data_IF_827265611888
#
_entry.id   IF_827265611888
#
_cell.length_a   1.000
_cell.length_b   1.000
_cell.length_c   1.000
_cell.angle_alpha   90.00
_cell.angle_beta   90.00
_cell.angle_gamma   90.00
#
_symmetry.space_group_name_H-M   'P 1'
#
loop_
_entity.id
_entity.type
_entity.pdbx_description
1 polymer ?
#
# COMPACT_ATOMS: atom_id res chain seq x y z
N UNK A 1 12.20 -17.24 4.80
CA UNK A 1 11.87 -15.93 4.37
C UNK A 1 10.66 -15.64 5.56
N UNK A 2 10.62 -14.92 5.85
CA UNK A 2 9.13 -14.19 6.58
C UNK A 2 8.26 -13.95 5.43
N UNK A 3 7.29 -13.83 5.73
CA UNK A 3 5.89 -13.76 4.67
C UNK A 3 6.17 -12.47 4.21
N UNK A 4 6.32 -11.24 4.69
CA UNK A 4 5.62 -9.64 4.41
C UNK A 4 7.11 -9.78 3.29
N UNK A 5 8.13 -10.29 3.72
CA UNK A 5 9.40 -10.01 2.95
C UNK A 5 9.41 -10.61 1.27
N UNK A 6 8.32 -11.83 1.37
CA UNK A 6 8.53 -12.69 0.22
C UNK A 6 7.18 -12.24 -0.56
N UNK A 7 6.41 -11.37 -0.16
CA UNK A 7 5.31 -10.75 -0.44
C UNK A 7 6.10 -8.97 -1.30
N UNK A 8 6.58 -8.73 -0.50
CA UNK A 8 7.79 -7.79 -0.84
C UNK A 8 8.64 -8.10 -2.47
N UNK A 9 9.17 -8.78 -2.31
CA UNK A 9 9.84 -9.39 -3.31
C UNK A 9 8.82 -9.78 -4.56
N UNK A 10 7.81 -10.58 -4.46
CA UNK A 10 6.69 -10.64 -5.33
C UNK A 10 6.20 -9.57 -5.81
N UNK A 11 5.80 -8.60 -5.59
CA UNK A 11 5.57 -7.04 -5.77
C UNK A 11 6.53 -6.40 -6.54
N UNK A 12 7.82 -6.02 -6.23
CA UNK A 12 9.38 -6.29 -6.79
C UNK A 12 9.42 -6.79 -7.89
N UNK A 13 9.50 -7.81 -8.06
CA UNK A 13 9.24 -8.63 -9.44
C UNK A 13 8.72 -8.52 -10.51
N UNK A 14 7.61 -8.05 -9.93
CA UNK A 14 6.12 -8.18 -10.97
C UNK A 14 6.18 -6.23 -11.48
N UNK A 15 6.38 -5.63 -10.45
CA UNK A 15 6.73 -4.35 -10.79
C UNK A 15 7.46 -3.71 -11.77
N UNK A 16 8.70 -4.00 -11.58
CA UNK A 16 10.09 -4.10 -11.96
C UNK A 16 9.60 -4.48 -14.03
N UNK A 17 9.03 -5.52 -13.90
CA UNK A 17 9.04 -6.05 -15.49
C UNK A 17 7.48 -5.03 -16.10
N UNK A 18 6.82 -4.32 -15.27
CA UNK A 18 5.55 -3.70 -15.97
C UNK A 18 6.46 -1.85 -15.92
N UNK A 19 7.30 -2.03 -15.94
CA UNK A 19 8.09 -0.09 -15.84
C UNK A 19 9.07 -0.13 -16.77
N UNK A 20 8.97 1.25 -17.22
CA UNK A 20 10.84 1.78 -18.23
C UNK A 20 11.61 2.15 -16.90
N UNK A 21 11.17 2.71 -15.89
CA UNK A 21 12.91 2.98 -14.53
C UNK A 21 12.68 2.24 -13.78
N UNK A 22 12.97 0.84 -13.56
CA UNK A 22 12.85 -0.10 -12.09
C UNK A 22 13.56 0.62 -11.34
N UNK A 23 15.02 0.80 -11.93
CA UNK A 23 15.90 1.50 -10.44
C UNK A 23 15.38 2.82 -9.96
N UNK A 24 14.36 3.61 -10.49
CA UNK A 24 13.54 4.30 -9.49
C UNK A 24 12.47 3.88 -8.57
N UNK A 25 12.19 2.63 -8.86
CA UNK A 25 10.81 1.95 -7.84
C UNK A 25 11.51 1.65 -6.04
N UNK A 26 10.84 1.94 -5.66
CA UNK A 26 10.97 1.89 -4.11
C UNK A 26 9.39 1.24 -3.80
N UNK A 27 9.78 0.33 -2.34
CA UNK A 27 8.88 -0.44 -1.68
C UNK A 27 8.93 -0.12 -0.52
N UNK A 28 8.26 0.82 0.34
CA UNK A 28 8.46 0.56 1.53
C UNK A 28 7.49 -0.31 2.57
N UNK A 29 7.35 -0.78 3.29
CA UNK A 29 6.67 -1.56 4.08
C UNK A 29 6.34 -0.97 5.24
N UNK A 30 5.27 -1.16 5.82
CA UNK A 30 4.78 -0.21 7.30
C UNK A 30 3.29 -1.53 7.43
N UNK A 31 2.67 -0.96 9.10
CA UNK A 31 1.66 -1.40 9.44
C UNK A 31 0.82 -0.21 9.74
N UNK A 32 -0.43 -0.79 8.89
CA UNK A 32 -1.76 0.75 9.59
C UNK A 32 -2.18 0.47 11.60
N UNK A 33 -2.77 1.37 11.96
CA UNK A 33 -3.35 1.22 13.33
C UNK A 33 -4.10 0.14 13.17
N UNK A 34 -4.95 -0.67 12.04
CA UNK A 34 -5.22 -1.92 12.15
C UNK A 34 -4.61 -3.46 12.35
N UNK A 35 -3.20 -3.21 12.66
CA UNK A 35 -2.25 -4.20 12.32
C UNK A 35 -1.85 -4.88 10.99
N UNK A 36 -2.77 -4.55 9.65
CA UNK A 36 -2.33 -4.85 8.33
C UNK A 36 -1.44 -3.95 7.60
N UNK A 37 -0.32 -4.87 7.32
CA UNK A 37 0.76 -4.98 6.44
C UNK A 37 0.32 -3.74 5.27
N UNK A 38 1.40 -2.44 5.10
CA UNK A 38 0.72 -1.55 3.94
C UNK A 38 2.19 -1.75 2.96
N UNK A 39 1.94 -1.72 1.98
CA UNK A 39 3.54 -1.89 0.88
C UNK A 39 2.86 -0.42 0.21
N UNK A 40 3.85 0.35 0.29
CA UNK A 40 3.89 1.40 -0.92
C UNK A 40 5.16 1.50 -1.86
N UNK A 41 4.69 1.73 -3.01
CA UNK A 41 5.22 1.49 -4.30
C UNK A 41 5.49 3.11 -4.44
N UNK A 42 6.39 3.74 -4.70
CA UNK A 42 7.02 4.76 -5.23
C UNK A 42 7.73 4.45 -6.37
N UNK A 43 7.01 5.31 -7.99
CA UNK A 43 7.63 5.18 -9.10
C UNK A 43 7.94 6.60 -9.54
N UNK A 44 8.32 6.26 -10.71
CA UNK A 44 8.49 7.45 -11.65
C UNK A 44 7.73 7.77 -12.44
N UNK A 45 7.15 8.92 -12.79
CA UNK A 45 6.04 9.94 -13.02
C UNK A 45 5.18 8.90 -13.81
N UNK A 46 6.11 8.71 -14.72
CA UNK A 46 5.95 8.02 -16.19
C UNK A 46 5.54 6.54 -16.05
N UNK A 47 5.91 5.83 -14.80
CA UNK A 47 5.51 4.58 -14.77
C UNK A 47 4.62 4.12 -14.19
N UNK A 48 3.68 5.51 -13.27
CA UNK A 48 2.49 5.00 -12.33
C UNK A 48 1.46 4.64 -13.28
N UNK A 49 1.61 5.37 -14.53
CA UNK A 49 0.47 5.16 -15.59
C UNK A 49 0.62 3.16 -16.24
N UNK A 50 1.71 2.75 -16.19
CA UNK A 50 1.90 1.51 -16.71
C UNK A 50 1.63 0.49 -15.41
N UNK A 51 1.75 1.11 -14.30
CA UNK A 51 1.38 0.13 -13.58
C UNK A 51 -0.14 0.10 -12.64
N UNK A 52 -0.69 1.47 -12.59
CA UNK A 52 -2.38 1.49 -12.97
C UNK A 52 -2.66 0.65 -14.18
N UNK A 53 -2.75 0.95 -15.12
CA UNK A 53 -3.08 0.41 -16.49
C UNK A 53 -4.55 0.74 -16.60
N UNK A 54 -5.01 0.75 -17.73
CA UNK A 54 -6.27 0.87 -18.04
C UNK A 54 -7.58 1.24 -16.70
N UNK A 55 -8.24 1.87 -16.51
CA UNK A 55 -8.79 1.92 -16.01
C UNK A 55 -9.04 1.58 -14.26
N UNK A 56 -7.63 1.43 -13.85
CA UNK A 56 -6.99 0.88 -12.84
C UNK A 56 -6.90 -0.99 -13.23
N UNK A 57 -7.00 -1.60 -14.05
CA UNK A 57 -7.24 -3.10 -14.06
C UNK A 57 -6.13 -3.94 -13.90
N UNK A 58 -4.61 -3.05 -14.23
CA UNK A 58 -3.63 -3.90 -13.91
C UNK A 58 -3.29 -3.93 -12.44
N UNK A 59 -3.36 -2.64 -11.54
CA UNK A 59 -3.23 -2.82 -10.17
C UNK A 59 -4.41 -3.56 -9.07
N UNK A 60 -5.07 -3.60 -9.92
CA UNK A 60 -6.60 -4.17 -9.48
C UNK A 60 -6.00 -5.61 -9.06
N UNK A 61 -5.79 -6.26 -10.38
CA UNK A 61 -5.29 -7.34 -10.30
C UNK A 61 -3.66 -7.81 -9.63
N UNK A 62 -3.26 -7.10 -9.55
CA UNK A 62 -2.20 -6.90 -8.54
C UNK A 62 -2.65 -7.09 -7.11
N UNK A 63 -3.38 -6.42 -6.73
CA UNK A 63 -3.89 -6.24 -5.71
C UNK A 63 -4.74 -7.51 -5.23
N UNK A 64 -5.03 -8.11 -6.05
CA UNK A 64 -6.09 -9.45 -5.93
C UNK A 64 -5.08 -10.87 -5.43
N UNK A 65 -4.15 -10.84 -6.37
CA UNK A 65 -2.75 -11.56 -6.25
C UNK A 65 -2.19 -11.79 -4.58
N UNK A 66 -1.74 -9.85 -4.20
CA UNK A 66 -1.04 -9.98 -2.94
C UNK A 66 -1.80 -10.10 -1.95
N UNK A 67 -3.40 -10.06 -1.87
CA UNK A 67 -4.33 -10.42 -1.20
C UNK A 67 -4.51 -11.61 -1.07
N UNK A 68 -4.63 -12.73 -1.75
CA UNK A 68 -4.82 -14.31 -2.21
C UNK A 68 -3.37 -14.97 -1.64
N UNK A 69 -2.28 -13.95 -1.68
CA UNK A 69 -0.97 -14.65 -0.97
C UNK A 69 -1.12 -14.43 0.21
N UNK A 70 -1.16 -13.17 0.58
CA UNK A 70 -1.13 -12.60 2.38
C UNK A 70 -2.31 -13.69 3.06
N UNK A 71 -3.46 -14.07 2.50
CA UNK A 71 -4.57 -14.76 3.65
C UNK A 71 -3.86 -15.79 3.17
N UNK A 72 -3.13 -16.67 2.69
CA UNK A 72 -2.54 -17.86 3.31
C UNK A 72 -1.57 -17.88 4.08
N UNK A 73 -1.48 -17.01 5.04
CA UNK A 73 -0.55 -16.59 5.94
C UNK A 73 -1.09 -15.65 7.03
N UNK A 74 -2.36 -15.72 7.03
CA UNK A 74 -3.22 -15.30 8.20
C UNK A 74 -2.85 -13.48 7.86
N UNK A 75 -2.20 -13.03 6.92
CA UNK A 75 -1.83 -11.40 6.89
C UNK A 75 -2.91 -10.93 5.56
N UNK A 76 -3.02 -9.82 6.54
CA UNK A 76 -3.88 -8.45 6.14
C UNK A 76 -2.82 -7.32 5.43
N UNK A 77 -3.55 -7.42 4.39
CA UNK A 77 -2.40 -6.19 3.28
C UNK A 77 -3.02 -5.38 2.59
N UNK A 78 -2.38 -4.09 2.56
CA UNK A 78 -3.01 -3.40 1.45
C UNK A 78 -1.68 -2.74 1.06
N UNK A 79 -1.83 -2.04 -0.46
CA UNK A 79 -1.36 -1.94 -1.91
C UNK A 79 -1.68 -0.50 -2.17
N UNK A 80 -0.52 0.22 -1.89
CA UNK A 80 -0.42 1.50 -2.60
C UNK A 80 0.59 1.64 -3.60
N UNK A 81 -0.06 2.45 -4.77
CA UNK A 81 0.94 3.07 -5.80
C UNK A 81 1.11 4.32 -6.12
N UNK A 82 2.01 5.06 -6.36
CA UNK A 82 1.72 6.86 -6.45
C UNK A 82 3.25 6.87 -7.06
N UNK A 83 3.61 8.72 -7.47
CA UNK A 83 4.57 9.18 -7.55
C UNK A 83 5.04 9.70 -6.39
N UNK A 84 6.27 9.51 -6.08
CA UNK A 84 7.04 10.39 -4.78
C UNK A 84 6.13 11.64 -4.44
N UNK A 85 5.95 12.58 -5.35
CA UNK A 85 4.72 13.26 -4.80
C UNK A 85 3.66 12.87 -4.39
N UNK A 86 2.73 12.09 -4.51
CA UNK A 86 1.45 11.32 -4.46
C UNK A 86 1.57 11.40 -2.91
N UNK A 87 2.71 10.16 -2.77
CA UNK A 87 3.27 9.71 -1.55
C UNK A 87 3.18 10.21 -0.62
N UNK A 88 4.33 11.51 -0.78
CA UNK A 88 4.08 12.89 0.58
C UNK A 88 3.04 13.56 1.14
N UNK A 89 1.92 13.65 0.46
CA UNK A 89 0.21 13.88 0.65
C UNK A 89 -0.26 12.81 1.54
N UNK A 90 0.37 11.72 1.19
CA UNK A 90 -0.33 10.80 1.85
C UNK A 90 0.05 10.78 3.90
N UNK A 91 -0.82 10.46 4.53
CA UNK A 91 -0.58 10.30 5.61
C UNK A 91 0.43 9.36 6.05
N UNK A 92 1.26 9.36 6.70
CA UNK A 92 2.20 8.45 7.51
C UNK A 92 1.45 7.28 8.30
N UNK A 93 2.06 6.29 8.54
CA UNK A 93 1.13 4.98 9.25
C UNK A 93 0.99 5.72 10.98
N UNK A 94 2.03 6.67 11.41
CA UNK A 94 1.88 7.19 12.18
C UNK A 94 0.75 8.42 12.40
N UNK A 95 0.58 9.17 11.10
CA UNK A 95 -0.41 10.21 10.94
C UNK A 95 -1.83 9.85 11.26
N UNK A 96 -1.75 8.80 10.35
CA UNK A 96 -2.96 8.24 10.04
C UNK A 96 -3.50 7.21 11.17
N UNK A 97 -2.44 6.82 11.99
CA UNK A 97 -3.27 6.05 13.29
C UNK A 97 -3.04 7.15 14.37
N UNK A 98 -2.62 8.63 14.51
CA UNK A 98 -2.94 9.88 15.29
C UNK A 98 -4.20 9.85 15.05
N UNK A 99 -4.53 10.09 14.03
CA UNK A 99 -6.16 10.91 13.67
C UNK A 99 -7.06 9.64 13.65
N UNK A 100 -6.61 8.44 13.47
CA UNK A 100 -7.96 7.52 13.73
C UNK A 100 -8.00 7.36 15.09
N UNK A 101 -6.90 7.66 15.82
CA UNK A 101 -6.70 7.73 17.96
C UNK A 101 -8.23 8.46 17.85
N UNK A 102 -7.76 9.69 17.29
CA UNK A 102 -8.64 11.40 17.81
C UNK A 102 -9.82 11.19 17.33
N UNK A 103 -10.64 10.32 16.11
CA UNK A 103 -11.77 10.10 15.43
C UNK A 103 -12.54 9.62 16.27
N UNK A 104 -11.62 8.18 16.75
CA UNK A 104 -12.49 7.44 17.78
C UNK A 104 -12.83 7.83 19.03
N UNK A 105 -11.61 8.74 19.84
CA UNK A 105 -12.38 9.45 21.42
C UNK A 105 -13.54 10.61 20.44
N UNK A 106 -13.21 11.40 19.73
CA UNK A 106 -14.82 12.20 19.53
C UNK A 106 -15.57 11.69 19.27
N UNK A 107 -15.94 10.25 18.46
CA UNK A 107 -16.87 9.40 18.60
C UNK A 107 -17.81 8.78 20.15
N UNK A 108 -17.16 8.06 21.14
CA UNK A 108 -17.07 7.98 22.34
C UNK A 108 -17.67 9.06 23.43
N UNK A 109 -17.47 10.71 22.57
CA UNK A 109 -17.85 11.88 23.56
C UNK A 109 -19.08 12.38 23.28
N UNK A 110 -20.06 12.24 22.00
CA UNK A 110 -20.62 12.65 21.79
C UNK A 110 -21.74 11.98 22.48
N UNK A 111 -22.69 12.87 23.40
CA UNK A 111 -23.98 12.24 24.69
C UNK A 111 -24.99 12.28 23.57
N UNK A 112 -25.68 11.11 24.08
CA UNK A 112 -26.71 10.55 23.07
C UNK A 112 -27.54 12.03 23.80
N UNK A 113 -28.40 12.94 22.80
CA UNK A 113 -29.07 13.87 23.29
C UNK A 113 -30.47 13.44 23.22
#
# INVERSE_FOLDING_TARGET
>A
MDAPEALREFLAYIVANLIDHPQQATIAVGRNSAGSIVYRIQLAQQDVRHVIGKNGLTVSSIRSLLNTAAEKHGLKVSLRVGAARDLENEETPEQEQAREAELASDAENTPAA
#
